data_IF_971770933931
#
_entry.id   IF_971770933931
#
_cell.length_a   1.000
_cell.length_b   1.000
_cell.length_c   1.000
_cell.angle_alpha   90.00
_cell.angle_beta   90.00
_cell.angle_gamma   90.00
#
_symmetry.space_group_name_H-M   'P 1'
#
loop_
_entity.id
_entity.type
_entity.pdbx_description
1 polymer ?
#
# COMPACT_ATOMS: atom_id res chain seq x y z
N UNK A 1 39.01 -29.67 7.18
CA UNK A 1 39.56 -28.52 6.63
C UNK A 1 38.06 -27.90 5.43
N UNK A 2 37.68 -27.02 5.92
CA UNK A 2 37.10 -26.17 4.92
C UNK A 2 37.59 -24.96 5.53
N UNK A 3 37.73 -24.24 4.54
CA UNK A 3 38.58 -22.68 4.82
C UNK A 3 37.65 -22.11 5.61
N UNK A 4 38.29 -21.38 6.78
CA UNK A 4 38.33 -20.34 7.58
C UNK A 4 38.09 -18.86 7.17
N UNK A 5 39.07 -18.61 5.78
CA UNK A 5 38.54 -17.26 5.16
C UNK A 5 37.37 -16.97 5.18
N UNK A 6 36.64 -17.56 4.66
CA UNK A 6 34.71 -16.73 4.21
C UNK A 6 34.04 -16.22 5.66
N UNK A 7 34.41 -17.35 6.44
CA UNK A 7 33.74 -16.68 7.32
C UNK A 7 34.31 -15.13 8.48
N UNK A 8 35.63 -14.96 8.29
CA UNK A 8 36.49 -13.52 8.92
C UNK A 8 36.12 -12.52 7.78
N UNK A 9 35.37 -12.84 6.25
CA UNK A 9 35.06 -11.91 5.45
C UNK A 9 33.17 -11.39 5.92
N UNK A 10 32.74 -12.19 6.50
CA UNK A 10 31.57 -11.22 6.30
C UNK A 10 31.69 -11.11 7.84
N UNK A 11 32.04 -11.31 8.88
CA UNK A 11 32.07 -10.69 9.82
C UNK A 11 32.63 -9.19 9.91
N UNK A 12 33.54 -8.79 8.76
CA UNK A 12 33.96 -7.78 9.24
C UNK A 12 33.59 -6.42 8.46
N UNK A 13 32.13 -6.56 7.77
CA UNK A 13 31.43 -5.67 6.89
C UNK A 13 30.39 -4.90 7.91
N UNK A 14 29.81 -6.13 9.10
CA UNK A 14 28.35 -5.54 9.49
C UNK A 14 28.35 -6.15 10.86
N UNK A 15 29.47 -5.54 11.45
CA UNK A 15 29.56 -5.85 13.58
C UNK A 15 29.85 -4.22 13.93
N UNK A 16 28.36 -3.59 13.51
CA UNK A 16 28.87 -2.59 14.84
C UNK A 16 28.39 -3.08 15.88
N UNK A 17 29.32 -3.01 16.69
CA UNK A 17 29.53 -3.45 18.15
C UNK A 17 28.41 -2.20 18.67
N UNK A 18 27.02 -2.44 19.37
CA UNK A 18 26.61 -1.36 19.88
C UNK A 18 27.06 -1.30 21.35
N UNK A 19 28.03 -0.33 21.64
CA UNK A 19 28.17 0.08 22.90
C UNK A 19 27.16 0.10 23.79
N UNK A 20 27.58 -0.29 25.34
CA UNK A 20 26.41 -0.58 26.03
C UNK A 20 25.78 0.77 26.99
N UNK A 21 26.06 1.47 26.52
CA UNK A 21 25.68 3.23 27.16
C UNK A 21 24.37 3.55 25.96
N UNK A 22 24.05 2.80 25.01
CA UNK A 22 23.77 3.51 24.04
C UNK A 22 21.84 3.10 23.46
N UNK A 23 21.71 2.29 24.72
CA UNK A 23 19.90 1.23 24.70
C UNK A 23 19.54 1.60 26.32
N UNK A 24 18.68 2.26 26.38
CA UNK A 24 17.71 2.23 27.40
C UNK A 24 16.97 0.82 27.37
N UNK A 25 17.15 -0.11 28.28
CA UNK A 25 16.12 -1.24 28.29
C UNK A 25 14.64 -0.92 28.34
N UNK A 26 13.81 -1.56 27.57
CA UNK A 26 12.26 -1.14 27.78
C UNK A 26 11.81 -1.41 29.13
N UNK A 27 12.46 -1.75 30.12
CA UNK A 27 11.99 -1.60 31.86
C UNK A 27 12.25 -0.42 31.99
N UNK A 28 14.14 -0.05 32.46
CA UNK A 28 14.75 1.11 32.52
C UNK A 28 13.48 2.68 31.96
N UNK A 29 13.61 2.23 30.33
CA UNK A 29 12.47 3.46 29.87
C UNK A 29 11.44 3.73 30.61
N UNK A 30 10.73 2.56 30.98
CA UNK A 30 9.46 2.61 31.70
C UNK A 30 9.67 3.35 33.06
N UNK A 31 10.67 2.87 33.79
CA UNK A 31 10.84 3.38 35.10
C UNK A 31 11.30 5.08 34.65
N UNK A 32 12.17 5.51 33.87
CA UNK A 32 12.19 6.66 33.42
C UNK A 32 11.27 7.96 33.58
N UNK A 33 10.11 7.30 32.40
CA UNK A 33 9.10 7.84 32.08
C UNK A 33 7.83 8.50 33.43
N UNK A 34 7.66 6.94 34.34
CA UNK A 34 7.08 7.13 35.41
C UNK A 34 7.77 7.90 36.58
N UNK A 35 9.12 8.07 36.38
CA UNK A 35 9.59 8.54 37.18
C UNK A 35 9.78 10.27 37.23
N UNK A 36 9.40 10.60 35.52
CA UNK A 36 9.12 12.11 35.28
C UNK A 36 7.65 12.42 35.58
N UNK A 37 6.81 11.32 35.32
CA UNK A 37 5.45 11.66 35.71
C UNK A 37 5.28 11.91 37.12
N UNK A 38 5.88 11.34 37.84
CA UNK A 38 5.54 11.33 39.66
C UNK A 38 6.23 12.73 39.85
N UNK A 39 7.13 13.23 39.28
CA UNK A 39 8.18 14.57 39.55
C UNK A 39 7.46 15.55 39.12
N UNK A 40 6.68 15.15 38.12
CA UNK A 40 5.88 16.51 37.62
C UNK A 40 4.77 17.27 38.49
N UNK A 41 4.15 15.70 39.06
CA UNK A 41 2.98 15.83 40.13
C UNK A 41 3.70 16.30 41.56
N UNK A 42 4.37 15.92 42.24
CA UNK A 42 5.16 16.39 43.39
C UNK A 42 5.41 18.56 43.61
N UNK A 43 5.59 18.78 42.29
CA UNK A 43 6.08 20.55 42.29
C UNK A 43 4.80 21.13 42.10
N UNK A 44 2.87 21.51 42.43
CA UNK A 44 2.27 21.96 42.15
C UNK A 44 2.19 22.37 43.85
N UNK A 45 2.63 23.27 44.41
CA UNK A 45 2.57 24.08 45.30
C UNK A 45 0.95 24.59 45.00
N UNK A 46 -0.40 24.85 45.64
CA UNK A 46 -1.36 25.13 45.57
C UNK A 46 -1.76 26.96 46.49
N UNK A 47 -1.33 27.74 45.34
CA UNK A 47 -1.71 28.91 45.58
C UNK A 47 -3.29 29.17 45.72
N UNK A 48 -3.22 29.38 47.09
CA UNK A 48 -4.49 30.32 47.54
C UNK A 48 -4.58 31.35 47.38
N UNK A 49 -5.75 31.53 46.51
CA UNK A 49 -6.05 32.60 45.85
C UNK A 49 -7.34 33.15 47.42
N UNK A 50 -7.30 34.25 48.20
CA UNK A 50 -8.25 34.72 48.96
C UNK A 50 -9.79 35.01 48.16
N UNK A 51 -10.51 34.11 49.14
CA UNK A 51 -11.80 34.50 48.71
C UNK A 51 -12.25 35.69 48.34
N UNK A 52 -12.62 36.13 47.21
CA UNK A 52 -13.49 37.45 47.26
C UNK A 52 -14.85 37.17 46.38
N UNK A 53 -15.90 37.66 46.56
CA UNK A 53 -16.80 37.57 46.86
C UNK A 53 -17.58 37.21 45.46
N UNK A 54 -18.42 36.69 44.98
CA UNK A 54 -19.48 36.40 44.30
C UNK A 54 -20.05 37.65 43.08
N UNK A 55 -19.55 37.61 42.36
CA UNK A 55 -20.60 38.28 41.22
C UNK A 55 -20.53 37.73 40.15
N UNK A 56 -21.66 37.27 39.96
CA UNK A 56 -21.35 35.96 38.49
C UNK A 56 -21.17 36.95 37.42
N UNK A 57 -19.97 37.55 37.02
CA UNK A 57 -19.45 37.52 35.51
C UNK A 57 -19.62 37.18 34.44
N UNK A 58 -20.80 36.80 33.92
CA UNK A 58 -20.82 35.76 32.53
C UNK A 58 -19.01 36.00 32.02
N UNK A 59 -18.13 34.52 31.78
CA UNK A 59 -17.20 34.44 31.16
C UNK A 59 -16.91 34.49 29.90
N UNK A 60 -17.02 35.95 29.21
CA UNK A 60 -16.92 36.44 27.94
C UNK A 60 -15.60 36.14 27.44
N UNK A 61 -15.69 35.04 26.22
CA UNK A 61 -14.33 34.82 25.56
C UNK A 61 -13.61 36.64 25.45
N UNK A 62 -12.03 36.58 25.78
CA UNK A 62 -11.56 37.98 24.86
C UNK A 62 -11.57 38.40 23.97
N UNK A 63 -11.65 39.34 23.13
CA UNK A 63 -11.57 39.84 22.03
C UNK A 63 -10.43 39.56 21.05
N UNK A 64 -9.47 39.16 21.94
CA UNK A 64 -8.16 38.60 21.86
C UNK A 64 -7.01 37.87 22.06
N UNK A 65 -6.62 36.30 21.76
CA UNK A 65 -6.20 35.89 22.63
C UNK A 65 -4.64 35.84 22.00
N UNK A 66 -3.70 35.98 22.56
CA UNK A 66 -2.24 35.59 22.15
C UNK A 66 -1.79 34.35 22.49
N UNK A 67 -1.59 33.78 21.38
CA UNK A 67 -0.83 32.49 21.23
C UNK A 67 0.82 32.20 20.50
N UNK A 68 1.35 31.04 21.00
CA UNK A 68 2.51 30.76 20.92
C UNK A 68 3.26 30.01 19.64
N UNK A 69 2.37 30.90 18.69
CA UNK A 69 2.49 30.82 17.15
C UNK A 69 3.13 31.58 16.30
N UNK A 70 4.37 31.16 15.62
CA UNK A 70 5.31 31.76 14.61
C UNK A 70 4.66 33.11 13.68
N UNK A 71 4.83 34.33 13.93
CA UNK A 71 3.99 34.89 12.29
C UNK A 71 4.71 36.00 12.08
N UNK A 72 4.41 36.68 11.52
CA UNK A 72 5.12 37.63 10.67
C UNK A 72 4.17 39.12 10.02
N UNK A 73 4.98 40.26 10.38
CA UNK A 73 4.15 41.19 10.36
C UNK A 73 3.76 41.51 9.16
N UNK A 74 2.75 41.91 8.83
CA UNK A 74 2.24 42.40 7.55
C UNK A 74 2.69 43.99 6.99
N UNK A 75 3.59 44.10 5.83
CA UNK A 75 3.52 45.16 5.55
C UNK A 75 3.15 45.70 4.16
N UNK A 76 2.50 46.78 3.77
CA UNK A 76 1.26 46.41 2.28
C UNK A 76 2.63 47.53 1.57
N UNK A 77 3.77 48.01 2.23
CA UNK A 77 4.52 48.48 1.08
C UNK A 77 6.02 47.93 0.68
N UNK A 78 6.43 47.00 1.29
CA UNK A 78 7.87 46.44 1.92
C UNK A 78 7.11 44.37 1.51
N UNK A 79 7.84 43.68 0.87
CA UNK A 79 8.30 42.16 0.81
C UNK A 79 8.21 41.82 2.15
N UNK A 80 7.64 40.97 2.70
CA UNK A 80 7.72 41.00 3.92
C UNK A 80 9.02 39.49 4.26
N UNK A 81 9.01 39.12 3.38
CA UNK A 81 10.35 38.39 3.17
C UNK A 81 11.77 38.92 3.02
N UNK A 82 11.78 39.39 1.17
CA UNK A 82 13.54 40.17 1.32
C UNK A 82 13.19 41.75 2.00
N UNK A 83 12.40 42.40 2.18
CA UNK A 83 12.47 43.57 2.87
C UNK A 83 12.21 44.84 1.73
N UNK A 84 12.85 44.16 0.34
CA UNK A 84 12.77 45.02 -0.99
C UNK A 84 11.29 46.01 -1.07
N UNK A 85 11.11 47.14 -1.17
CA UNK A 85 10.09 47.33 -1.77
C UNK A 85 10.06 47.69 -3.23
N UNK A 86 8.58 46.88 -3.74
CA UNK A 86 9.14 46.47 -4.96
C UNK A 86 8.11 47.12 -5.83
N UNK A 87 8.04 47.21 -6.88
CA UNK A 87 7.37 48.11 -7.97
C UNK A 87 6.27 47.39 -8.07
N UNK A 88 5.71 46.06 -8.00
CA UNK A 88 5.04 44.88 -8.03
C UNK A 88 4.98 43.91 -6.61
N UNK A 89 4.62 44.26 -5.93
CA UNK A 89 4.11 43.53 -4.69
C UNK A 89 2.94 42.69 -4.86
N UNK A 90 2.89 41.31 -4.68
CA UNK A 90 1.90 40.59 -4.50
C UNK A 90 1.31 40.28 -3.50
N UNK A 91 -0.35 39.93 -3.24
CA UNK A 91 -1.30 39.41 -1.97
C UNK A 91 -1.13 38.45 -1.89
N UNK A 92 -0.05 38.02 -1.05
CA UNK A 92 -0.36 36.35 -0.85
C UNK A 92 -1.62 35.67 -0.73
N UNK A 93 -2.04 34.80 -1.67
CA UNK A 93 -3.19 33.87 -1.66
C UNK A 93 -3.82 33.07 0.00
N UNK A 94 -4.91 32.80 -0.02
CA UNK A 94 -5.00 32.14 1.47
C UNK A 94 -4.53 31.20 1.36
N UNK A 95 -4.31 29.80 0.09
CA UNK A 95 -4.19 28.56 -0.11
C UNK A 95 -3.03 28.53 0.68
N UNK A 96 -1.96 29.48 -0.37
CA UNK A 96 0.08 29.76 0.12
C UNK A 96 -0.22 29.50 1.82
N UNK A 97 -0.84 30.73 2.28
CA UNK A 97 -0.56 31.29 3.74
C UNK A 97 -1.46 30.08 4.92
N UNK A 98 -2.31 29.16 4.00
CA UNK A 98 -2.84 27.84 5.02
C UNK A 98 -1.55 26.82 4.63
N UNK A 99 -1.02 26.95 3.62
CA UNK A 99 0.52 25.96 3.13
C UNK A 99 1.54 25.91 3.92
N UNK A 100 1.76 27.13 4.26
CA UNK A 100 3.05 27.73 5.09
C UNK A 100 2.38 27.67 6.75
N UNK A 101 1.58 27.61 7.20
CA UNK A 101 0.83 26.96 8.53
C UNK A 101 1.37 25.96 8.84
N UNK A 102 0.51 24.93 7.73
CA UNK A 102 0.76 23.62 8.09
C UNK A 102 2.32 23.10 8.00
N UNK A 103 2.84 23.23 7.00
CA UNK A 103 4.26 23.17 7.29
C UNK A 103 5.59 23.71 7.94
N UNK A 104 5.58 24.68 8.52
CA UNK A 104 5.78 25.53 8.71
C UNK A 104 5.96 26.02 10.36
N UNK A 105 4.70 25.83 10.75
CA UNK A 105 3.91 26.67 12.08
C UNK A 105 3.96 28.05 11.94
N UNK A 106 4.02 28.91 10.51
CA UNK A 106 3.71 30.29 10.30
C UNK A 106 2.69 30.91 10.21
N UNK A 107 1.87 32.09 10.83
CA UNK A 107 1.17 32.50 10.37
C UNK A 107 1.48 33.46 9.42
N UNK A 108 0.50 33.67 8.23
CA UNK A 108 0.92 35.09 7.84
C UNK A 108 -0.42 35.95 7.65
N UNK A 109 -0.79 36.73 8.00
CA UNK A 109 -1.90 37.53 7.85
C UNK A 109 -2.66 38.07 6.31
N UNK A 110 -3.53 38.47 6.70
CA UNK A 110 -4.69 39.12 5.52
C UNK A 110 -3.87 39.77 5.28
N UNK A 111 -3.51 39.93 3.81
CA UNK A 111 -3.33 41.05 2.81
C UNK A 111 -1.61 41.01 2.75
N UNK A 112 -1.02 40.05 3.66
CA UNK A 112 0.47 40.52 4.18
C UNK A 112 1.35 40.17 2.07
N UNK A 113 1.92 41.13 1.38
CA UNK A 113 2.72 41.27 0.57
C UNK A 113 3.86 40.30 0.62
N UNK A 114 4.60 39.60 -0.36
CA UNK A 114 5.93 39.32 -0.94
C UNK A 114 6.05 39.70 -2.77
N UNK A 115 7.16 39.80 -2.94
CA UNK A 115 7.73 39.60 -4.41
C UNK A 115 7.13 38.26 -5.31
N UNK A 116 6.70 38.24 -6.41
CA UNK A 116 6.31 37.30 -7.08
C UNK A 116 7.06 36.06 -7.39
N UNK A 117 8.51 36.71 -7.07
CA UNK A 117 9.43 35.74 -7.44
C UNK A 117 9.79 34.47 -5.94
N UNK A 118 8.95 34.71 -5.08
CA UNK A 118 9.23 33.99 -4.50
C UNK A 118 8.11 33.15 -3.76
N UNK A 119 7.23 32.55 -4.61
CA UNK A 119 6.27 32.00 -4.92
C UNK A 119 6.17 31.43 -6.23
N UNK A 120 6.29 29.55 -6.29
CA UNK A 120 5.92 29.08 -7.55
C UNK A 120 5.19 28.05 -7.07
N UNK A 121 4.14 27.50 -7.72
CA UNK A 121 2.90 26.60 -7.96
C UNK A 121 2.35 26.84 -6.82
N UNK A 122 1.79 28.14 -6.65
CA UNK A 122 0.69 28.90 -5.57
C UNK A 122 1.77 28.66 -3.49
N UNK A 123 2.74 28.27 -3.66
CA UNK A 123 3.70 27.94 -2.56
C UNK A 123 4.78 28.63 -2.40
N UNK A 124 5.57 28.97 -1.22
CA UNK A 124 6.85 29.75 -1.07
C UNK A 124 8.37 28.69 -1.47
N UNK A 125 9.09 29.31 -2.05
CA UNK A 125 10.10 28.24 -2.06
C UNK A 125 11.03 28.14 -1.40
N UNK A 126 11.69 26.62 -0.83
CA UNK A 126 12.54 26.64 0.70
C UNK A 126 13.76 28.29 0.80
N UNK A 127 14.06 28.16 -0.23
CA UNK A 127 15.04 29.46 -0.08
C UNK A 127 14.18 31.03 0.62
N UNK A 128 12.94 31.16 -0.02
CA UNK A 128 12.19 32.14 0.48
C UNK A 128 11.87 31.98 2.09
N UNK A 129 11.31 30.47 2.21
CA UNK A 129 11.02 30.22 3.73
C UNK A 129 12.53 30.48 5.20
N UNK A 130 13.80 30.06 4.22
CA UNK A 130 14.58 30.81 5.38
C UNK A 130 14.70 31.90 5.12
N UNK A 131 14.81 32.72 4.16
CA UNK A 131 15.18 33.66 4.27
C UNK A 131 14.03 34.83 5.52
N UNK A 132 12.74 34.45 5.97
CA UNK A 132 12.09 35.05 7.07
C UNK A 132 12.47 35.18 8.19
N UNK A 133 13.31 36.62 8.43
CA UNK A 133 14.22 36.99 9.48
C UNK A 133 13.20 37.65 10.72
N UNK A 134 11.99 37.70 10.69
CA UNK A 134 11.05 38.62 11.09
C UNK A 134 10.11 37.82 12.04
N UNK A 135 10.00 36.71 12.21
CA UNK A 135 9.16 36.36 13.39
C UNK A 135 9.06 36.18 14.60
N UNK A 136 7.29 36.63 14.63
CA UNK A 136 6.89 37.22 16.36
C UNK A 136 7.11 35.75 16.82
N UNK A 137 7.42 35.63 18.12
CA UNK A 137 6.82 34.16 18.44
C UNK A 137 5.63 33.96 19.20
N UNK A 138 4.59 35.12 19.60
CA UNK A 138 3.59 35.41 19.83
C UNK A 138 2.77 35.83 18.85
N UNK A 139 1.57 35.85 18.18
CA UNK A 139 0.19 35.73 17.41
C UNK A 139 -0.90 35.95 18.35
N UNK A 140 -1.33 37.39 17.85
CA UNK A 140 -2.56 38.00 18.63
C UNK A 140 -3.64 37.41 17.49
N UNK A 141 -4.55 36.35 17.99
CA UNK A 141 -5.98 36.14 17.14
C UNK A 141 -6.87 36.50 17.25
N UNK A 142 -8.19 36.80 16.98
CA UNK A 142 -9.46 37.10 17.05
C UNK A 142 -10.27 35.70 17.12
N UNK A 143 -11.93 36.01 17.19
CA UNK A 143 -12.26 34.83 17.33
C UNK A 143 -12.29 34.39 15.76
N UNK A 144 -12.41 35.32 14.95
CA UNK A 144 -12.86 34.88 13.07
C UNK A 144 -11.50 34.59 12.65
N UNK A 145 -10.26 35.12 12.91
CA UNK A 145 -9.08 34.27 12.82
C UNK A 145 -8.94 32.49 13.11
N UNK A 146 -9.20 32.04 14.31
CA UNK A 146 -9.58 31.06 14.62
C UNK A 146 -10.56 30.24 14.09
N UNK A 147 -11.25 30.76 13.81
CA UNK A 147 -12.55 30.00 13.26
C UNK A 147 -12.36 29.95 11.36
N UNK A 148 -11.54 30.58 10.45
CA UNK A 148 -11.35 30.85 9.59
C UNK A 148 -9.90 30.00 9.41
N UNK A 149 -9.35 29.51 10.55
CA UNK A 149 -8.12 28.77 10.60
C UNK A 149 -8.48 26.99 10.60
N UNK A 150 -9.25 27.38 11.33
CA UNK A 150 -9.90 25.57 11.75
C UNK A 150 -11.03 25.31 10.42
N UNK A 151 -11.29 26.15 9.92
CA UNK A 151 -12.68 25.64 9.16
C UNK A 151 -11.49 25.57 7.73
N UNK A 152 -10.65 26.60 7.18
CA UNK A 152 -9.61 25.86 6.27
C UNK A 152 -8.64 24.78 6.59
N UNK A 153 -8.04 24.17 7.72
CA UNK A 153 -7.75 22.90 8.47
C UNK A 153 -8.70 21.93 7.78
N UNK A 154 -10.18 21.96 8.12
CA UNK A 154 -10.64 21.21 8.08
C UNK A 154 -11.33 20.95 6.42
N UNK A 155 -11.24 21.68 6.01
CA UNK A 155 -11.54 22.06 4.35
C UNK A 155 -10.32 21.17 3.19
N UNK A 156 -9.09 21.58 4.19
CA UNK A 156 -7.72 20.93 3.44
C UNK A 156 -7.35 19.33 3.91
N UNK A 157 -8.36 19.08 5.21
CA UNK A 157 -8.21 17.63 5.26
C UNK A 157 -9.53 16.70 4.72
N UNK A 158 -10.54 17.21 4.48
CA UNK A 158 -11.43 16.71 3.78
C UNK A 158 -10.96 16.49 2.72
N UNK A 159 -10.35 17.67 1.72
CA UNK A 159 -9.58 17.18 0.57
C UNK A 159 -8.57 16.12 0.70
N UNK A 160 -7.95 16.07 0.76
CA UNK A 160 -6.77 15.10 1.91
C UNK A 160 -7.31 13.49 1.40
N UNK A 161 -8.08 13.45 2.43
CA UNK A 161 -8.77 12.13 2.97
C UNK A 161 -9.15 11.25 1.33
N UNK A 162 -10.06 12.18 0.48
CA UNK A 162 -10.38 11.75 -0.61
C UNK A 162 -9.46 11.33 -1.72
N UNK A 163 -7.69 11.57 -1.30
CA UNK A 163 -7.02 11.21 -2.12
C UNK A 163 -6.29 9.92 -2.18
N UNK A 164 -6.40 8.83 -0.99
CA UNK A 164 -5.83 7.69 -0.50
C UNK A 164 -7.07 6.91 -1.76
N UNK A 165 -6.86 5.90 -2.22
CA UNK A 165 -7.61 4.82 -2.68
C UNK A 165 -7.61 4.18 -1.29
N UNK A 166 -9.05 4.00 -0.78
CA UNK A 166 -9.42 3.30 0.51
C UNK A 166 -10.96 1.77 0.15
N UNK A 167 -10.10 0.72 0.37
CA UNK A 167 -10.78 -0.47 0.37
C UNK A 167 -11.86 -0.88 1.57
N UNK A 168 -11.62 0.07 2.62
CA UNK A 168 -11.77 -0.19 4.35
C UNK A 168 -13.54 0.32 4.34
N UNK A 169 -13.79 1.51 3.03
CA UNK A 169 -14.77 2.42 3.42
C UNK A 169 -16.08 2.00 2.31
N UNK A 170 -17.20 1.20 2.41
CA UNK A 170 -17.66 0.91 1.19
C UNK A 170 -18.04 2.16 0.54
N UNK A 171 -18.48 3.14 0.77
CA UNK A 171 -18.42 4.71 0.17
C UNK A 171 -17.08 5.25 -0.73
N UNK A 172 -16.34 4.79 -0.30
CA UNK A 172 -14.74 5.24 -0.74
C UNK A 172 -14.55 5.23 -1.78
N UNK A 173 -15.37 3.77 -2.96
CA UNK A 173 -15.25 3.72 -4.42
C UNK A 173 -16.24 3.24 -4.56
N UNK A 174 -16.73 3.94 -5.98
CA UNK A 174 -18.09 3.30 -6.71
C UNK A 174 -17.71 1.81 -7.58
N UNK A 175 -18.75 1.29 -7.92
CA UNK A 175 -18.55 -0.10 -8.71
C UNK A 175 -17.43 -0.09 -9.26
N UNK A 176 -17.57 1.15 -10.39
CA UNK A 176 -16.81 1.68 -11.87
C UNK A 176 -15.37 1.02 -11.36
N UNK A 177 -15.16 1.74 -10.34
CA UNK A 177 -13.82 1.72 -9.56
C UNK A 177 -12.84 0.73 -9.26
N UNK A 178 -14.12 -0.02 -8.57
CA UNK A 178 -13.95 -1.42 -8.20
C UNK A 178 -13.59 -2.43 -8.99
N UNK A 179 -14.07 -2.20 -10.32
CA UNK A 179 -14.36 -3.21 -11.76
C UNK A 179 -12.58 -2.80 -11.97
N UNK A 180 -12.21 -1.17 -12.21
CA UNK A 180 -11.33 -0.56 -12.88
C UNK A 180 -10.58 -0.84 -12.33
N UNK A 181 -10.23 -0.91 -10.66
CA UNK A 181 -8.45 -1.34 -10.52
C UNK A 181 -8.80 -2.62 -10.11
N UNK A 182 -9.44 -3.84 -9.75
CA UNK A 182 -9.23 -5.13 -9.24
C UNK A 182 -9.40 -5.58 -10.01
N UNK A 183 -10.45 -5.66 -11.03
CA UNK A 183 -10.91 -6.54 -11.86
C UNK A 183 -12.31 -7.41 -11.76
N UNK A 184 -12.71 -7.09 -10.32
CA UNK A 184 -13.85 -7.61 -9.97
C UNK A 184 -15.05 -6.96 -9.03
N UNK A 185 -16.37 -7.05 -8.87
CA UNK A 185 -17.15 -6.31 -8.44
C UNK A 185 -17.19 -6.39 -7.06
N UNK A 186 -17.31 -5.67 -6.29
CA UNK A 186 -17.78 -5.41 -4.59
C UNK A 186 -18.17 -6.71 -4.20
N UNK A 187 -18.91 -7.21 -4.26
CA UNK A 187 -19.70 -8.47 -3.89
C UNK A 187 -18.67 -9.32 -3.79
N UNK A 188 -17.61 -9.91 -5.22
CA UNK A 188 -16.70 -10.93 -5.13
C UNK A 188 -15.51 -9.83 -4.35
N UNK A 189 -15.06 -8.86 -4.34
CA UNK A 189 -14.07 -8.49 -3.65
C UNK A 189 -14.26 -8.92 -2.36
N UNK A 190 -15.54 -8.82 -1.48
CA UNK A 190 -16.02 -8.13 -0.15
C UNK A 190 -15.60 -10.73 0.01
N UNK A 191 -16.33 -11.27 -0.85
CA UNK A 191 -16.10 -12.70 -1.02
C UNK A 191 -14.69 -12.66 -0.80
N UNK A 192 -13.89 -12.85 -1.62
CA UNK A 192 -12.28 -12.82 -1.25
C UNK A 192 -11.86 -12.74 0.00
N UNK A 193 -12.43 -11.21 0.17
CA UNK A 193 -11.89 -11.00 1.10
C UNK A 193 -12.38 -11.80 2.78
N UNK A 194 -13.05 -12.26 2.57
CA UNK A 194 -12.92 -13.52 3.74
C UNK A 194 -12.57 -14.75 4.39
N UNK A 195 -11.45 -15.12 2.95
CA UNK A 195 -10.17 -15.71 2.97
C UNK A 195 -9.32 -15.37 3.38
N UNK A 196 -9.22 -14.00 3.97
CA UNK A 196 -7.80 -13.33 4.43
C UNK A 196 -7.35 -13.68 6.36
N UNK A 197 -6.97 -14.74 6.53
CA UNK A 197 -6.98 -14.45 7.93
C UNK A 197 -6.41 -13.49 8.81
N UNK A 198 -6.61 -12.83 9.18
CA UNK A 198 -6.61 -11.51 10.06
C UNK A 198 -5.20 -11.50 10.35
N UNK A 199 -4.63 -10.40 9.78
CA UNK A 199 -3.11 -9.77 9.68
C UNK A 199 -3.68 -8.69 10.52
N UNK A 200 -1.98 -8.34 11.45
CA UNK A 200 -2.43 -7.03 12.69
C UNK A 200 -2.58 -6.29 11.63
N UNK A 201 -4.23 -5.60 11.41
CA UNK A 201 -4.08 -4.24 10.96
C UNK A 201 -3.76 -3.34 11.36
N UNK A 202 -3.36 -2.36 11.03
CA UNK A 202 -2.50 -0.83 11.26
C UNK A 202 -3.97 0.28 10.54
N UNK A 203 -3.48 1.61 11.13
CA UNK A 203 -3.65 2.69 10.74
C UNK A 203 -3.66 2.68 8.79
N UNK A 204 -2.86 2.33 8.68
CA UNK A 204 -2.57 2.71 7.15
C UNK A 204 -2.53 1.34 6.42
N UNK A 205 -3.06 0.17 7.22
CA UNK A 205 -2.82 -1.09 6.43
C UNK A 205 -3.83 -2.24 6.57
N UNK A 206 -5.07 -2.19 6.65
CA UNK A 206 -6.17 -3.35 6.74
C UNK A 206 -5.79 -4.47 5.69
N UNK A 207 -6.23 -5.59 6.01
CA UNK A 207 -6.49 -6.79 5.45
C UNK A 207 -6.90 -6.43 4.02
N UNK A 208 -8.13 -5.51 4.00
CA UNK A 208 -8.98 -5.36 2.82
C UNK A 208 -8.07 -4.31 1.55
N UNK A 209 -7.58 -2.91 2.18
CA UNK A 209 -6.41 -2.06 1.85
C UNK A 209 -5.39 -3.01 1.17
N UNK A 210 -4.65 -4.05 1.87
CA UNK A 210 -3.87 -5.17 1.19
C UNK A 210 -4.22 -5.84 -0.06
N UNK A 211 -5.65 -6.24 -0.21
CA UNK A 211 -6.36 -6.91 -1.08
C UNK A 211 -6.37 -6.33 -2.95
N UNK A 212 -6.57 -4.90 -2.10
CA UNK A 212 -6.91 -3.82 -3.10
C UNK A 212 -5.72 -3.66 -3.80
N UNK A 213 -4.61 -3.22 -3.04
CA UNK A 213 -3.00 -3.57 -3.85
C UNK A 213 -2.82 -4.65 -4.40
N UNK A 214 -3.05 -5.58 -3.51
CA UNK A 214 -2.67 -7.32 -4.52
C UNK A 214 -3.55 -6.50 -5.48
N UNK A 215 -4.92 -7.07 -6.03
CA UNK A 215 -5.74 -7.03 -7.01
C UNK A 215 -5.45 -6.01 -8.18
N UNK A 216 -5.34 -4.65 -7.58
CA UNK A 216 -4.70 -3.59 -8.41
C UNK A 216 -3.45 -3.92 -9.34
N UNK A 217 -2.80 -4.64 -8.55
CA UNK A 217 -0.75 -4.55 -8.87
C UNK A 217 -1.47 -6.27 -10.19
N UNK A 218 -2.07 -6.80 -9.76
CA UNK A 218 -1.69 -7.63 -10.55
C UNK A 218 -2.95 -7.49 -12.13
N UNK A 219 -4.30 -6.09 -12.01
CA UNK A 219 -4.99 -6.27 -12.80
C UNK A 219 -4.30 -5.22 -14.09
N UNK A 220 -3.11 -4.00 -13.24
CA UNK A 220 -2.72 -3.09 -13.87
C UNK A 220 -1.05 -3.62 -14.14
N UNK A 221 -0.43 -4.42 -14.05
CA UNK A 221 0.97 -4.90 -14.04
C UNK A 221 1.88 -3.47 -13.11
N UNK A 222 1.72 -2.48 -12.80
CA UNK A 222 2.17 -1.24 -12.36
C UNK A 222 3.40 -2.11 -11.45
N UNK A 223 4.11 -1.01 -11.26
CA UNK A 223 5.29 -1.15 -10.85
C UNK A 223 5.05 -0.75 -8.98
N UNK A 224 6.27 -1.01 -8.05
CA UNK A 224 5.83 -1.07 -6.34
C UNK A 224 6.13 0.54 -6.15
N UNK A 225 6.47 1.45 -6.78
CA UNK A 225 6.71 2.25 -7.19
C UNK A 225 5.69 3.57 -7.47
N UNK A 226 4.58 3.44 -8.41
CA UNK A 226 3.79 3.82 -8.88
C UNK A 226 2.13 3.34 -8.16
N UNK A 227 2.46 2.27 -7.23
CA UNK A 227 1.80 1.67 -6.60
C UNK A 227 1.69 2.55 -5.35
N UNK A 228 2.75 2.49 -4.88
CA UNK A 228 3.00 3.61 -3.56
C UNK A 228 2.90 4.95 -3.56
N UNK A 229 2.73 5.66 -4.83
CA UNK A 229 1.99 6.67 -5.08
C UNK A 229 0.95 7.41 -5.08
N UNK A 230 -0.10 5.75 -5.68
CA UNK A 230 -1.33 6.15 -6.12
C UNK A 230 -1.64 5.55 -4.66
N UNK A 231 -2.03 4.71 -3.62
CA UNK A 231 -1.83 4.22 -2.41
C UNK A 231 -1.47 5.30 -1.20
N UNK A 232 -0.38 6.21 -1.38
CA UNK A 232 0.12 7.03 -0.88
C UNK A 232 1.06 5.96 0.50
N UNK A 233 1.39 5.69 0.00
CA UNK A 233 2.34 4.23 0.87
C UNK A 233 3.30 4.26 0.79
N UNK A 234 4.22 3.71 1.43
CA UNK A 234 5.36 3.08 1.31
C UNK A 234 5.88 2.12 -0.07
N UNK A 235 7.04 1.97 -0.83
CA UNK A 235 7.16 1.07 -1.66
C UNK A 235 7.17 -0.18 -0.75
N UNK A 236 7.50 -0.75 0.22
CA UNK A 236 8.07 -1.32 1.35
C UNK A 236 6.35 -1.99 1.71
N UNK A 237 5.74 -1.11 2.00
CA UNK A 237 4.46 -1.52 2.49
C UNK A 237 3.66 -2.11 1.12
N UNK A 238 4.06 -1.89 0.15
CA UNK A 238 2.95 -2.55 -1.27
C UNK A 238 3.84 -4.02 -1.75
N UNK A 239 4.83 -3.97 -1.12
CA UNK A 239 5.50 -5.45 -1.34
C UNK A 239 5.15 -6.45 -0.48
N UNK A 240 5.27 -5.89 0.77
CA UNK A 240 4.84 -6.62 2.23
C UNK A 240 3.20 -7.07 2.01
N UNK A 241 2.50 -6.00 1.37
CA UNK A 241 0.47 -6.37 1.26
C UNK A 241 0.57 -7.39 0.19
N UNK A 242 1.37 -7.17 -0.94
CA UNK A 242 1.35 -8.67 -2.38
C UNK A 242 1.66 -9.61 -1.50
N UNK A 243 2.90 -9.75 -0.89
CA UNK A 243 3.66 -10.95 -0.44
C UNK A 243 2.55 -11.33 0.82
N UNK A 244 1.68 -10.84 1.60
CA UNK A 244 0.83 -11.48 2.55
C UNK A 244 -0.25 -11.92 2.55
N UNK A 245 -1.26 -10.76 1.30
CA UNK A 245 -2.41 -11.33 0.36
C UNK A 245 -1.54 -12.69 -0.68
N UNK A 246 -1.09 -13.19 -1.15
CA UNK A 246 -0.42 -13.75 -1.97
C UNK A 246 -0.25 -15.03 -1.12
N UNK A 247 0.23 -15.41 -0.09
CA UNK A 247 0.57 -16.18 0.75
C UNK A 247 -0.73 -16.98 1.64
N UNK A 248 -1.87 -15.91 2.06
CA UNK A 248 -2.77 -16.30 2.61
C UNK A 248 -3.78 -16.41 1.59
N UNK A 249 -4.07 -16.37 0.05
CA UNK A 249 -4.68 -16.88 -0.44
C UNK A 249 -4.77 -18.43 -0.92
N UNK A 250 -3.17 -18.58 -1.26
CA UNK A 250 -2.49 -19.99 -1.45
C UNK A 250 -2.91 -21.33 -0.47
N UNK A 251 -2.75 -20.15 0.97
CA UNK A 251 -3.35 -21.15 1.95
C UNK A 251 -5.15 -21.74 2.51
N UNK A 252 -5.70 -20.55 2.37
CA UNK A 252 -7.20 -20.67 2.51
C UNK A 252 -8.17 -20.77 1.21
N UNK A 253 -7.37 -19.52 0.11
CA UNK A 253 -8.46 -19.71 -0.95
C UNK A 253 -8.27 -20.74 -1.83
N UNK A 254 -7.15 -20.71 -2.73
CA UNK A 254 -6.58 -21.78 -3.76
C UNK A 254 -6.77 -23.56 -3.93
N UNK A 255 -6.52 -23.73 -2.32
CA UNK A 255 -6.75 -25.52 -2.26
C UNK A 255 -8.18 -25.02 -2.29
N UNK A 256 -9.31 -24.75 -1.61
CA UNK A 256 -10.68 -24.63 -1.48
C UNK A 256 -11.10 -24.68 -3.21
N UNK A 257 -10.97 -24.10 -4.33
CA UNK A 257 -11.31 -23.67 -5.67
C UNK A 257 -10.46 -23.96 -6.57
N UNK A 258 -9.55 -24.28 -6.47
CA UNK A 258 -8.10 -25.21 -7.98
C UNK A 258 -7.37 -26.04 -7.33
N UNK A 259 -7.40 -26.76 -7.85
CA UNK A 259 -6.50 -28.09 -7.91
C UNK A 259 -7.38 -29.10 -7.81
N UNK A 260 -6.82 -30.39 -8.02
CA UNK A 260 -7.56 -31.90 -8.30
C UNK A 260 -7.72 -32.10 -6.62
N UNK A 261 -7.26 -31.38 -5.71
CA UNK A 261 -7.72 -32.37 -4.35
C UNK A 261 -9.00 -31.27 -4.04
N UNK A 262 -9.78 -30.39 -4.71
CA UNK A 262 -10.83 -29.94 -4.49
C UNK A 262 -12.15 -30.23 -5.17
N UNK A 263 -11.99 -30.77 -6.39
CA UNK A 263 -13.11 -31.37 -7.02
C UNK A 263 -12.96 -32.88 -7.09
N UNK A 264 -14.08 -33.43 -7.18
CA UNK A 264 -13.36 -34.95 -7.18
C UNK A 264 -14.50 -35.02 -8.71
N UNK A 265 -13.64 -36.43 -9.36
CA UNK A 265 -13.82 -37.11 -10.75
C UNK A 265 -15.14 -36.91 -10.81
N UNK A 266 -16.37 -37.57 -10.02
CA UNK A 266 -17.61 -37.60 -10.18
C UNK A 266 -18.33 -35.82 -10.22
N UNK A 267 -17.15 -35.52 -9.75
CA UNK A 267 -18.29 -34.06 -9.66
C UNK A 267 -18.15 -33.04 -10.82
N UNK A 268 -16.66 -33.33 -11.50
CA UNK A 268 -16.42 -33.11 -13.00
C UNK A 268 -17.24 -33.74 -13.73
N UNK A 269 -17.35 -34.72 -13.99
CA UNK A 269 -18.29 -35.22 -14.82
C UNK A 269 -19.68 -35.25 -15.01
N UNK A 270 -20.31 -34.91 -13.99
CA UNK A 270 -21.40 -34.77 -13.70
C UNK A 270 -21.84 -32.98 -14.23
N UNK A 271 -20.82 -32.06 -13.55
CA UNK A 271 -21.26 -30.70 -13.77
C UNK A 271 -20.33 -30.15 -14.55
N UNK A 272 -18.87 -30.57 -15.36
CA UNK A 272 -17.68 -29.97 -16.41
C UNK A 272 -17.68 -30.55 -17.69
N UNK A 273 -18.83 -31.82 -17.70
CA UNK A 273 -18.53 -33.03 -19.55
C UNK A 273 -19.37 -32.00 -20.20
N UNK A 274 -18.77 -31.54 -21.59
CA UNK A 274 -20.37 -31.08 -22.29
C UNK A 274 -20.59 -32.59 -22.97
N UNK A 275 -21.75 -33.06 -23.50
CA UNK A 275 -22.23 -33.73 -24.12
C UNK A 275 -21.50 -34.15 -25.34
N UNK A 276 -21.65 -33.09 -26.21
CA UNK A 276 -20.60 -33.63 -27.49
C UNK A 276 -19.02 -34.34 -27.28
N UNK A 277 -18.51 -33.58 -26.07
CA UNK A 277 -16.99 -33.97 -26.05
C UNK A 277 -17.23 -35.64 -25.65
N UNK A 278 -18.22 -36.12 -24.50
CA UNK A 278 -18.34 -37.39 -24.31
C UNK A 278 -18.96 -38.20 -24.93
N UNK A 279 -19.46 -37.81 -26.33
CA UNK A 279 -20.44 -38.72 -27.41
C UNK A 279 -18.84 -39.24 -28.66
N UNK A 280 -17.98 -37.59 -28.35
CA UNK A 280 -16.58 -37.75 -29.44
C UNK A 280 -15.88 -39.11 -28.34
N UNK A 281 -15.34 -38.63 -27.53
CA UNK A 281 -13.71 -39.08 -26.43
C UNK A 281 -14.51 -40.11 -25.57
N UNK A 282 -15.93 -40.49 -25.15
CA UNK A 282 -16.42 -40.94 -23.54
C UNK A 282 -16.58 -42.36 -24.18
N UNK A 283 -17.01 -43.22 -23.61
CA UNK A 283 -17.19 -44.97 -23.71
C UNK A 283 -18.14 -44.87 -22.82
N UNK A 284 -18.23 -45.89 -22.65
CA UNK A 284 -20.07 -46.83 -21.88
C UNK A 284 -19.52 -46.75 -20.41
N UNK A 285 -18.38 -45.84 -20.10
CA UNK A 285 -18.03 -46.01 -18.40
C UNK A 285 -18.16 -44.43 -18.13
N UNK A 286 -17.83 -43.18 -19.57
CA UNK A 286 -18.77 -41.79 -19.18
C UNK A 286 -17.05 -41.32 -18.20
N UNK A 287 -16.05 -41.45 -19.17
CA UNK A 287 -14.97 -40.92 -18.76
C UNK A 287 -14.75 -38.99 -18.42
N UNK A 288 -13.51 -39.57 -17.03
CA UNK A 288 -13.28 -37.68 -17.18
C UNK A 288 -12.39 -37.51 -18.12
N UNK A 289 -12.91 -35.90 -18.98
CA UNK A 289 -12.02 -35.66 -20.08
C UNK A 289 -11.10 -34.43 -19.26
N UNK A 290 -10.54 -34.60 -19.56
CA UNK A 290 -9.44 -33.44 -19.30
C UNK A 290 -8.67 -32.79 -20.53
N UNK A 291 -8.67 -31.54 -20.69
CA UNK A 291 -7.95 -30.87 -21.57
C UNK A 291 -6.36 -30.12 -21.17
N UNK A 292 -5.25 -30.37 -21.22
CA UNK A 292 -4.28 -29.80 -20.73
C UNK A 292 -3.64 -28.92 -21.83
N UNK A 293 -3.03 -27.44 -21.43
CA UNK A 293 -2.20 -26.60 -22.84
C UNK A 293 -1.56 -25.97 -21.65
N UNK A 294 -0.39 -25.66 -22.38
CA UNK A 294 0.49 -24.91 -22.19
C UNK A 294 0.27 -23.50 -22.66
N UNK A 295 0.02 -22.62 -21.66
CA UNK A 295 -0.09 -21.21 -21.80
C UNK A 295 0.96 -20.39 -21.93
N UNK A 296 0.82 -18.74 -21.73
CA UNK A 296 2.27 -18.06 -21.74
C UNK A 296 1.75 -17.19 -20.80
N UNK A 297 2.37 -16.45 -19.96
CA UNK A 297 2.34 -15.30 -19.30
C UNK A 297 3.48 -14.42 -19.57
N UNK A 298 2.74 -13.21 -20.15
CA UNK A 298 3.89 -12.08 -20.42
C UNK A 298 4.54 -11.63 -19.42
N UNK A 299 6.07 -11.12 -19.43
CA UNK A 299 6.53 -10.56 -18.13
C UNK A 299 7.63 -9.60 -18.74
N UNK A 300 7.86 -8.45 -17.76
CA UNK A 300 8.46 -7.38 -18.12
C UNK A 300 10.02 -8.34 -17.90
N UNK A 301 10.74 -6.94 -18.05
CA UNK A 301 12.51 -7.57 -18.54
C UNK A 301 12.77 -7.16 -16.76
N UNK A 302 13.50 -8.91 -16.49
CA UNK A 302 13.87 -8.92 -15.10
C UNK A 302 15.62 -7.97 -15.32
N UNK A 303 16.35 -7.31 -13.88
CA UNK A 303 17.21 -6.92 -13.12
C UNK A 303 17.81 -8.41 -13.53
N UNK A 304 17.53 -9.85 -12.99
CA UNK A 304 18.53 -10.69 -12.44
C UNK A 304 19.04 -11.47 -14.17
N UNK A 305 20.25 -11.40 -14.61
CA UNK A 305 20.54 -11.34 -16.34
C UNK A 305 20.20 -13.38 -16.85
N UNK A 306 20.56 -13.86 -15.70
CA UNK A 306 20.03 -15.36 -15.63
C UNK A 306 18.90 -15.38 -16.22
N UNK A 307 18.25 -15.25 -15.27
CA UNK A 307 16.34 -15.40 -14.81
C UNK A 307 16.04 -14.98 -16.16
N UNK A 308 16.54 -13.68 -16.39
CA UNK A 308 15.83 -12.94 -18.44
C UNK A 308 16.15 -13.57 -19.46
N UNK A 309 17.39 -14.24 -19.31
CA UNK A 309 17.59 -15.26 -20.41
C UNK A 309 16.51 -16.70 -20.33
N UNK A 310 16.43 -17.09 -19.36
CA UNK A 310 15.59 -17.88 -19.29
C UNK A 310 14.42 -18.31 -19.55
N UNK A 311 14.27 -16.93 -19.60
CA UNK A 311 12.29 -16.39 -19.38
C UNK A 311 12.58 -16.14 -21.03
N UNK A 312 13.18 -15.58 -21.80
CA UNK A 312 13.54 -15.27 -23.03
C UNK A 312 12.86 -16.80 -23.70
N UNK A 313 11.34 -16.09 -24.37
CA UNK A 313 11.05 -17.54 -25.66
C UNK A 313 11.32 -17.25 -26.63
N UNK A 314 12.64 -17.98 -27.52
CA UNK A 314 12.95 -17.76 -29.02
C UNK A 314 11.59 -18.06 -30.15
N UNK A 315 10.70 -18.83 -29.58
CA UNK A 315 9.45 -18.69 -30.17
C UNK A 315 8.30 -17.87 -30.81
N UNK A 316 8.43 -17.30 -29.12
CA UNK A 316 7.43 -15.67 -29.15
C UNK A 316 8.19 -14.84 -29.50
N UNK A 317 9.86 -14.68 -29.31
CA UNK A 317 10.57 -13.42 -29.35
C UNK A 317 10.06 -12.51 -28.51
N UNK A 318 9.86 -13.02 -27.19
CA UNK A 318 9.39 -12.43 -25.70
C UNK A 318 9.83 -12.93 -24.67
N UNK A 319 10.12 -12.06 -23.57
CA UNK A 319 9.62 -12.90 -22.13
C UNK A 319 8.55 -13.34 -21.62
N UNK A 320 8.42 -14.85 -21.24
CA UNK A 320 7.51 -14.86 -20.90
C UNK A 320 7.78 -16.38 -20.06
N UNK A 321 6.72 -16.75 -18.71
CA UNK A 321 6.68 -18.08 -18.19
C UNK A 321 5.53 -18.74 -18.77
N UNK A 322 5.84 -20.28 -18.42
CA UNK A 322 4.46 -21.10 -18.47
C UNK A 322 4.43 -22.01 -17.96
N UNK A 323 2.84 -21.74 -17.79
CA UNK A 323 1.62 -22.17 -16.78
C UNK A 323 1.48 -23.62 -17.22
N UNK A 324 1.15 -24.89 -17.27
CA UNK A 324 0.63 -25.73 -17.89
C UNK A 324 -0.92 -25.73 -17.12
N UNK A 325 -1.87 -25.70 -18.07
CA UNK A 325 -3.59 -25.69 -16.84
C UNK A 325 -4.20 -27.13 -17.40
N UNK A 326 -4.66 -27.52 -16.51
CA UNK A 326 -5.29 -28.12 -16.63
C UNK A 326 -7.03 -28.29 -16.99
N UNK A 327 -7.75 -28.03 -17.96
CA UNK A 327 -9.31 -28.01 -17.72
C UNK A 327 -10.16 -29.01 -18.10
N UNK A 328 -11.32 -28.61 -17.84
CA UNK A 328 -12.70 -29.64 -18.33
C UNK A 328 -12.75 -29.35 -19.57
N UNK A 329 -13.94 -29.92 -20.63
CA UNK A 329 -14.39 -29.99 -21.41
C UNK A 329 -15.68 -28.88 -21.60
N UNK A 330 -15.66 -27.99 -20.57
CA UNK A 330 -16.67 -26.55 -20.18
C UNK A 330 -16.24 -25.61 -20.59
N UNK A 331 -14.54 -25.48 -20.32
CA UNK A 331 -13.36 -24.95 -20.16
C UNK A 331 -13.28 -24.55 -18.52
N UNK A 332 -14.05 -25.05 -17.91
CA UNK A 332 -13.58 -25.20 -15.97
C UNK A 332 -12.28 -25.76 -16.00
N UNK A 333 -11.68 -24.60 -14.89
CA UNK A 333 -9.82 -24.59 -14.51
C UNK A 333 -9.92 -25.80 -13.37
N UNK A 334 -9.51 -27.04 -13.62
CA UNK A 334 -9.65 -27.82 -12.84
C UNK A 334 -8.38 -27.76 -12.04
N UNK A 335 -6.75 -27.18 -12.99
CA UNK A 335 -5.74 -26.59 -11.84
C UNK A 335 -4.78 -26.47 -12.95
N UNK A 336 -3.94 -25.06 -11.93
CA UNK A 336 -2.83 -24.51 -12.81
C UNK A 336 -1.42 -25.26 -12.09
N UNK A 337 -1.17 -25.36 -13.44
CA UNK A 337 0.48 -26.46 -12.64
C UNK A 337 2.15 -25.42 -13.24
N UNK A 338 2.89 -24.87 -12.44
CA UNK A 338 4.22 -24.29 -12.69
C UNK A 338 4.40 -23.46 -11.98
N UNK A 339 5.27 -22.03 -12.33
CA UNK A 339 5.30 -21.85 -13.70
C UNK A 339 6.59 -22.19 -14.35
N UNK A 340 6.78 -22.65 -15.58
CA UNK A 340 7.75 -23.29 -15.69
C UNK A 340 8.45 -21.98 -16.97
N UNK A 341 10.02 -21.62 -16.77
CA UNK A 341 11.06 -20.83 -17.64
C UNK A 341 10.52 -20.89 -18.84
N UNK A 342 11.18 -20.53 -20.03
CA UNK A 342 10.69 -20.53 -21.33
C UNK A 342 11.88 -20.96 -22.23
N UNK A 343 12.86 -21.44 -21.44
CA UNK A 343 14.34 -21.87 -21.98
C UNK A 343 13.82 -23.64 -22.30
N UNK A 344 15.12 -23.79 -23.46
CA UNK A 344 14.70 -25.18 -24.36
C UNK A 344 14.42 -26.50 -23.34
N UNK A 345 14.85 -26.86 -22.01
CA UNK A 345 14.60 -27.46 -21.36
C UNK A 345 13.15 -28.14 -20.83
N UNK A 346 12.13 -26.67 -21.27
CA UNK A 346 10.72 -26.86 -20.56
C UNK A 346 9.64 -26.67 -22.20
N UNK A 347 9.82 -27.51 -22.86
CA UNK A 347 8.59 -27.87 -23.77
C UNK A 347 7.72 -28.17 -23.42
N UNK A 348 6.42 -28.47 -23.76
CA UNK A 348 5.15 -28.50 -23.40
C UNK A 348 5.04 -29.92 -22.99
N UNK A 349 5.53 -31.15 -24.13
CA UNK A 349 5.67 -32.19 -23.46
C UNK A 349 6.73 -33.24 -21.91
N UNK A 350 8.17 -32.17 -21.55
CA UNK A 350 8.62 -32.43 -20.90
C UNK A 350 7.88 -31.77 -19.31
N UNK A 351 7.46 -30.82 -19.45
CA UNK A 351 6.49 -30.22 -19.14
C UNK A 351 5.59 -31.06 -18.10
N UNK A 352 4.64 -31.71 -18.82
CA UNK A 352 3.43 -32.32 -18.85
C UNK A 352 3.98 -33.56 -17.95
N UNK A 353 4.79 -34.52 -18.98
CA UNK A 353 5.96 -35.36 -17.83
C UNK A 353 6.40 -35.29 -16.66
N UNK A 354 6.94 -33.78 -16.42
CA UNK A 354 7.64 -33.88 -14.91
C UNK A 354 6.46 -33.29 -14.14
N UNK A 355 5.40 -32.84 -14.52
CA UNK A 355 3.88 -32.77 -13.91
C UNK A 355 3.56 -34.04 -12.97
N UNK A 356 3.73 -34.92 -14.30
CA UNK A 356 2.96 -36.17 -14.00
C UNK A 356 3.77 -37.17 -13.50
N UNK A 357 5.40 -37.03 -13.71
CA UNK A 357 6.07 -37.85 -12.63
C UNK A 357 6.44 -37.23 -11.26
N UNK A 358 6.07 -35.71 -10.82
CA UNK A 358 6.09 -35.25 -9.24
C UNK A 358 4.83 -35.61 -8.52
N UNK A 359 3.66 -35.74 -9.29
CA UNK A 359 1.79 -36.08 -8.70
C UNK A 359 2.29 -35.22 -7.78
N UNK A 360 2.58 -33.73 -7.60
CA UNK A 360 2.20 -33.01 -6.65
C UNK A 360 1.13 -32.69 -6.10
N UNK A 361 -0.19 -32.61 -7.01
CA UNK A 361 -1.50 -32.84 -6.71
C UNK A 361 -2.10 -34.05 -6.44
N UNK A 362 -1.75 -35.27 -6.60
CA UNK A 362 -1.75 -36.52 -6.43
C UNK A 362 -3.09 -36.49 -7.94
N UNK A 363 -2.61 -36.73 -8.65
CA UNK A 363 -3.46 -36.87 -10.32
C UNK A 363 -3.34 -38.10 -10.16
N UNK A 364 -2.17 -39.02 -10.41
CA UNK A 364 -2.45 -40.19 -10.79
C UNK A 364 -3.28 -41.23 -9.99
N UNK A 365 -3.97 -40.68 -8.52
CA UNK A 365 -5.19 -41.33 -7.93
C UNK A 365 -6.35 -40.70 -8.01
N UNK A 366 -6.61 -39.65 -8.55
CA UNK A 366 -7.38 -38.49 -9.29
C UNK A 366 -7.91 -39.68 -10.27
N UNK A 367 -7.20 -39.52 -11.83
CA UNK A 367 -7.49 -40.03 -12.97
C UNK A 367 -7.68 -41.35 -12.56
N UNK A 368 -8.67 -42.06 -13.18
CA UNK A 368 -8.90 -43.77 -13.31
C UNK A 368 -8.65 -44.32 -14.79
N UNK A 369 -8.57 -45.33 -14.60
CA UNK A 369 -7.99 -46.11 -15.76
C UNK A 369 -9.60 -45.54 -17.25
N UNK A 370 -8.92 -45.61 -18.28
CA UNK A 370 -10.15 -44.95 -19.29
C UNK A 370 -10.22 -43.75 -19.33
N UNK A 371 -9.56 -42.50 -18.64
CA UNK A 371 -10.36 -41.73 -18.44
C UNK A 371 -9.35 -41.03 -19.57
N UNK A 372 -9.79 -39.75 -20.01
CA UNK A 372 -9.79 -39.51 -21.46
C UNK A 372 -8.23 -37.89 -21.28
N UNK A 373 -7.21 -37.86 -21.76
CA UNK A 373 -6.66 -36.70 -21.65
C UNK A 373 -6.04 -36.54 -23.06
N UNK A 374 -6.89 -34.86 -23.04
CA UNK A 374 -6.33 -33.99 -24.58
C UNK A 374 -5.26 -33.48 -24.29
N UNK A 375 -4.38 -33.40 -25.21
CA UNK A 375 -3.14 -33.05 -25.19
C UNK A 375 -2.50 -31.90 -26.22
N UNK A 376 -2.26 -30.52 -26.66
CA UNK A 376 -1.67 -29.88 -27.96
C UNK A 376 -0.30 -30.78 -28.16
N UNK A 377 0.08 -31.15 -29.58
CA UNK A 377 0.71 -31.83 -30.36
C UNK A 377 2.21 -31.48 -29.51
#
# INVERSE_FOLDING_TARGET
>A
MIDGSLVEKITKDYVNTVDSFDVICGTCRRKYYRQSDEKSIANAKPDVLPAANTSQQTLVSPKTITLSLSSIGGSHSTCFVCRKRGPKLIVVSSSTRLNTFVQRNIIIPAGARCCPGHISDENFSEQALECLSDLRKLTDLNRSDILDLLQKIRMLLLKNDDKRLNFDKDSALSYAEYISLTGIDIASFNDLATHLVSTRDTKVRSSRTCLGIFLTKIRSGMSNKLLATIFNVGKDSIRRAVATVRKNLMQTFVPKHLGFNYISREKLIENHARPLAQTLFGNEFNPAILVIDGTYIYIQKSGQFQFQRRTFSMHKHRLLVKPMVFVSTTGYFVSVMGQYLADSKNNDAKILKHIIASDNEQIKSWLQKDDVVIVDR
#
